data_IF_853822404954
#
_entry.id   IF_853822404954
#
_cell.length_a   1.000
_cell.length_b   1.000
_cell.length_c   1.000
_cell.angle_alpha   90.00
_cell.angle_beta   90.00
_cell.angle_gamma   90.00
#
_symmetry.space_group_name_H-M   'P 1'
#
loop_
_entity.id
_entity.type
_entity.pdbx_description
1 polymer ?
#
# COMPACT_ATOMS: atom_id res chain seq x y z
N UNK A 1 -3.53 8.91 -8.39
CA UNK A 1 -3.87 7.79 -7.08
C UNK A 1 -3.05 6.43 -7.25
N UNK A 2 -3.05 5.77 -5.71
CA UNK A 2 -2.21 4.31 -5.42
C UNK A 2 -3.07 3.63 -5.96
N UNK A 3 -4.29 3.44 -6.54
CA UNK A 3 -4.93 2.25 -6.51
C UNK A 3 -4.16 1.41 -8.07
N UNK A 4 -3.73 0.43 -8.05
CA UNK A 4 -3.80 -0.41 -9.24
C UNK A 4 -4.75 -1.43 -9.60
N UNK A 5 -5.70 -1.73 -8.62
CA UNK A 5 -6.56 -2.68 -8.38
C UNK A 5 -6.09 -4.22 -8.98
N UNK A 6 -4.62 -4.17 -8.75
CA UNK A 6 -3.53 -5.24 -8.85
C UNK A 6 -3.45 -5.96 -7.28
N UNK A 7 -2.37 -6.97 -7.07
CA UNK A 7 -1.63 -7.11 -5.78
C UNK A 7 -0.24 -6.90 -6.48
N UNK A 8 0.65 -6.51 -5.29
CA UNK A 8 2.19 -5.88 -5.82
C UNK A 8 2.85 -7.22 -6.65
N UNK A 9 2.66 -8.18 -6.88
CA UNK A 9 3.01 -9.30 -7.51
C UNK A 9 2.64 -9.60 -8.59
N UNK A 10 1.29 -8.85 -8.96
CA UNK A 10 0.62 -9.67 -10.27
C UNK A 10 1.60 -8.73 -11.62
N UNK A 11 1.11 -9.47 -12.84
CA UNK A 11 2.13 -9.60 -13.74
C UNK A 11 1.76 -8.50 -14.75
N UNK A 12 0.65 -7.37 -14.64
CA UNK A 12 0.26 -5.79 -14.70
C UNK A 12 1.67 -4.75 -14.45
N UNK A 13 2.22 -5.32 -12.79
CA UNK A 13 2.67 -4.88 -12.16
C UNK A 13 4.42 -5.33 -11.90
N UNK A 14 4.99 -6.53 -12.24
CA UNK A 14 5.87 -7.02 -12.44
C UNK A 14 6.48 -7.32 -13.74
N UNK A 15 5.27 -7.71 -14.29
CA UNK A 15 6.14 -7.57 -16.30
C UNK A 15 5.95 -6.65 -16.89
N UNK A 16 4.41 -6.39 -16.64
CA UNK A 16 4.24 -5.02 -17.80
C UNK A 16 5.00 -3.60 -17.36
N UNK A 17 4.77 -3.47 -16.39
CA UNK A 17 5.94 -1.82 -15.89
C UNK A 17 6.81 -2.48 -15.56
N UNK A 18 7.16 -3.85 -15.38
CA UNK A 18 8.75 -3.89 -14.88
C UNK A 18 8.77 -3.42 -13.32
N UNK A 19 7.96 -3.37 -12.72
CA UNK A 19 8.25 -2.97 -10.83
C UNK A 19 8.79 -4.14 -10.24
N UNK A 20 10.21 -4.12 -10.18
CA UNK A 20 10.66 -5.56 -9.36
C UNK A 20 9.99 -5.57 -7.84
N UNK A 21 9.71 -6.93 -7.27
CA UNK A 21 9.71 -6.83 -5.79
C UNK A 21 10.61 -7.30 -4.90
N UNK A 22 11.82 -7.28 -5.36
CA UNK A 22 13.13 -7.63 -4.55
C UNK A 22 13.89 -6.15 -4.80
N UNK A 23 14.73 -5.96 -3.70
CA UNK A 23 15.50 -4.44 -3.69
C UNK A 23 16.57 -4.49 -3.49
N UNK A 24 16.91 -5.75 -3.21
CA UNK A 24 18.73 -6.36 -2.85
C UNK A 24 19.38 -5.72 -4.30
N UNK A 25 20.40 -4.44 -4.16
CA UNK A 25 21.46 -4.41 -4.83
C UNK A 25 20.77 -3.86 -6.50
N UNK A 26 19.35 -2.80 -5.72
CA UNK A 26 18.61 -1.92 -6.57
C UNK A 26 19.54 -1.20 -7.72
N UNK A 27 18.57 -1.42 -8.80
CA UNK A 27 20.02 -0.07 -9.78
C UNK A 27 18.75 1.06 -10.25
N UNK A 28 19.83 2.21 -10.45
CA UNK A 28 19.07 3.38 -10.82
C UNK A 28 17.95 3.07 -11.68
N UNK A 29 18.29 2.76 -12.74
CA UNK A 29 17.35 2.45 -13.99
C UNK A 29 16.26 1.51 -14.00
N UNK A 30 15.74 1.33 -12.87
CA UNK A 30 14.58 0.14 -12.39
C UNK A 30 14.05 0.86 -11.81
N UNK A 31 12.48 -0.04 -11.61
CA UNK A 31 11.34 0.32 -11.25
C UNK A 31 11.56 -0.53 -9.92
N UNK A 32 11.12 -0.65 -8.58
CA UNK A 32 10.49 -1.40 -7.51
C UNK A 32 9.63 -1.29 -6.96
N UNK A 33 8.70 -1.87 -6.07
CA UNK A 33 7.60 -1.77 -5.65
C UNK A 33 7.82 -2.00 -4.08
N UNK A 34 7.97 -1.21 -3.63
CA UNK A 34 7.78 -0.88 -2.32
C UNK A 34 6.69 -1.65 -0.97
N UNK A 35 5.55 -1.87 -1.70
CA UNK A 35 4.00 -2.46 -1.29
C UNK A 35 4.80 -3.93 -1.05
N UNK A 36 5.24 -4.50 -1.99
CA UNK A 36 5.24 -5.73 -1.70
C UNK A 36 6.58 -6.55 -1.05
N UNK A 37 7.41 -5.51 -0.06
CA UNK A 37 8.28 -5.63 1.08
C UNK A 37 7.10 -5.13 2.32
N UNK A 38 6.27 -4.80 1.98
CA UNK A 38 5.87 -4.03 3.27
C UNK A 38 5.12 -5.06 4.17
N UNK A 39 5.89 -5.37 5.38
CA UNK A 39 4.85 -6.12 6.64
C UNK A 39 3.94 -5.62 7.39
N UNK A 40 2.99 -5.75 6.99
CA UNK A 40 1.35 -5.37 7.43
C UNK A 40 1.31 -6.25 9.10
N UNK A 41 1.24 -5.79 10.07
CA UNK A 41 1.09 -6.43 11.70
C UNK A 41 -0.58 -6.03 12.12
N UNK A 42 -0.67 -6.80 12.96
CA UNK A 42 -1.92 -6.72 13.86
C UNK A 42 -3.08 -6.53 12.92
N UNK A 43 -3.94 -5.40 13.19
CA UNK A 43 -5.43 -5.28 12.56
C UNK A 43 -6.01 -4.98 11.05
N UNK A 44 -4.44 -4.82 10.38
CA UNK A 44 -4.67 -4.52 8.94
C UNK A 44 -3.44 -5.18 8.31
N UNK A 45 -3.99 -5.53 6.94
CA UNK A 45 -3.44 -6.68 6.04
C UNK A 45 -3.00 -6.04 4.62
N UNK A 46 -3.39 -5.06 4.59
CA UNK A 46 -3.78 -4.36 3.06
C UNK A 46 -4.54 -2.72 3.20
N UNK A 47 -4.63 -2.23 1.68
CA UNK A 47 -5.37 -0.75 1.93
C UNK A 47 -6.85 -1.02 1.56
N UNK A 48 -7.22 -2.22 0.83
CA UNK A 48 -8.45 -2.47 0.77
C UNK A 48 -8.90 -3.78 1.47
N UNK A 49 -10.18 -3.91 1.62
CA UNK A 49 -11.03 -5.48 2.81
C UNK A 49 -12.28 -5.43 1.59
N UNK A 50 -12.48 -6.96 0.66
CA UNK A 50 -13.40 -7.09 -0.02
C UNK A 50 -13.63 -8.85 0.31
N UNK A 51 -14.92 -9.00 1.03
CA UNK A 51 -15.57 -10.21 1.23
C UNK A 51 -14.30 -11.12 2.16
N UNK A 52 -14.04 -10.17 2.94
CA UNK A 52 -13.16 -10.67 3.93
C UNK A 52 -11.86 -10.87 3.88
N UNK A 53 -11.76 -10.41 2.64
CA UNK A 53 -9.83 -10.43 2.37
C UNK A 53 -9.93 -8.95 1.95
N UNK A 54 -8.09 -9.06 2.49
CA UNK A 54 -7.91 -7.59 2.38
C UNK A 54 -6.84 -7.52 1.04
N UNK A 55 -6.15 -6.97 0.65
CA UNK A 55 -5.81 -6.58 -0.74
C UNK A 55 -4.94 -5.42 -0.51
N UNK A 56 -4.03 -5.31 -0.97
CA UNK A 56 -2.69 -4.03 -0.78
C UNK A 56 -2.79 -3.24 -2.61
N UNK A 57 -4.25 -2.64 -2.96
CA UNK A 57 -4.22 -1.85 -3.94
C UNK A 57 -3.47 -0.86 -4.23
N UNK A 58 -3.44 -0.61 -2.90
CA UNK A 58 -3.10 0.91 -3.31
C UNK A 58 -1.54 0.45 -2.94
N UNK A 59 -0.67 1.42 -3.53
CA UNK A 59 0.77 1.13 -3.82
C UNK A 59 1.99 1.78 -4.12
N UNK A 60 3.28 2.02 -3.07
CA UNK A 60 4.17 2.43 -4.02
C UNK A 60 5.63 2.06 -4.35
N UNK A 61 5.43 2.51 -5.56
CA UNK A 61 6.11 2.05 -6.77
C UNK A 61 7.69 3.06 -6.71
N UNK A 62 8.53 3.20 -6.46
CA UNK A 62 10.31 4.05 -6.85
C UNK A 62 11.11 3.92 -7.39
N UNK A 63 12.27 4.89 -8.26
CA UNK A 63 13.01 4.29 -9.39
C UNK A 63 14.17 4.11 -8.15
N UNK A 64 14.93 2.82 -8.29
CA UNK A 64 16.24 2.45 -7.77
C UNK A 64 16.89 3.38 -7.39
N UNK A 65 17.04 4.75 -8.07
CA UNK A 65 17.46 5.79 -7.46
C UNK A 65 17.84 6.17 -6.23
N UNK A 66 16.20 6.31 -5.95
CA UNK A 66 15.83 6.76 -4.57
C UNK A 66 16.29 6.02 -3.39
N UNK A 67 16.35 4.57 -4.02
CA UNK A 67 16.93 3.20 -2.80
C UNK A 67 18.21 2.91 -2.42
N UNK A 68 19.37 4.18 -2.91
CA UNK A 68 20.61 4.26 -2.75
C UNK A 68 20.88 5.33 -1.27
N UNK A 69 21.16 4.69 -0.46
CA UNK A 69 21.76 5.02 0.53
C UNK A 69 23.06 5.85 0.79
N UNK A 70 22.75 6.93 0.92
CA UNK A 70 23.51 8.53 0.69
C UNK A 70 23.73 9.12 -0.33
N UNK A 71 22.64 9.01 -1.12
CA UNK A 71 22.08 10.38 -1.89
C UNK A 71 20.63 11.25 -1.32
N UNK A 72 21.66 12.48 -1.79
CA UNK A 72 20.27 13.38 -0.87
C UNK A 72 18.84 13.48 -0.76
N UNK A 73 18.17 12.50 -1.78
CA UNK A 73 17.22 12.41 -1.71
C UNK A 73 16.88 10.87 -1.83
N UNK A 74 16.41 10.20 -0.62
CA UNK A 74 16.66 9.21 -0.66
C UNK A 74 15.57 8.33 0.43
N UNK A 75 14.88 6.83 0.09
CA UNK A 75 14.06 6.66 0.96
C UNK A 75 14.03 4.57 1.07
N UNK A 76 13.29 4.02 2.08
CA UNK A 76 13.46 2.41 2.10
C UNK A 76 12.32 2.07 2.72
N UNK A 77 12.03 0.95 2.74
CA UNK A 77 10.69 0.15 2.60
C UNK A 77 10.22 0.69 3.97
N UNK A 78 11.82 0.78 5.06
CA UNK A 78 10.80 1.06 6.36
C UNK A 78 10.06 2.64 6.53
N UNK A 79 10.16 3.28 5.62
CA UNK A 79 9.23 4.90 5.43
C UNK A 79 8.10 4.55 5.20
N UNK A 80 7.76 3.59 4.43
CA UNK A 80 6.36 3.06 3.76
C UNK A 80 5.29 2.46 5.12
N UNK A 81 4.37 3.20 4.80
CA UNK A 81 3.10 2.93 6.10
C UNK A 81 1.68 2.47 5.23
N UNK A 82 0.61 2.00 5.45
CA UNK A 82 -0.58 2.19 5.86
C UNK A 82 -0.84 3.01 6.57
N UNK A 83 -1.80 4.11 6.61
CA UNK A 83 -2.74 4.95 7.51
C UNK A 83 -3.57 4.08 8.06
N UNK A 84 -3.76 3.73 9.21
CA UNK A 84 -4.91 3.47 9.61
C UNK A 84 -5.45 3.32 11.03
N UNK A 85 -5.84 4.93 11.55
CA UNK A 85 -6.03 5.22 12.70
C UNK A 85 -7.46 5.00 12.84
N UNK A 86 -7.89 4.95 13.84
CA UNK A 86 -9.39 3.93 14.19
C UNK A 86 -10.74 4.74 13.56
N UNK A 87 -10.69 6.20 13.76
CA UNK A 87 -11.52 6.44 12.70
C UNK A 87 -11.65 6.19 10.79
N UNK A 88 -10.54 5.54 11.09
CA UNK A 88 -10.43 4.89 9.55
C UNK A 88 -11.27 4.04 9.29
N UNK A 89 -11.47 3.50 10.57
CA UNK A 89 -12.16 1.68 10.33
C UNK A 89 -13.49 1.20 11.16
N UNK A 90 -13.81 0.28 10.86
CA UNK A 90 -14.78 -0.55 11.53
C UNK A 90 -14.93 -1.34 11.80
N UNK A 91 -15.72 -2.05 12.58
CA UNK A 91 -15.61 -3.61 13.13
C UNK A 91 -16.12 -4.46 11.23
N UNK A 92 -15.68 -5.45 10.90
CA UNK A 92 -16.57 -6.19 10.32
C UNK A 92 -17.00 -7.43 11.32
N UNK A 93 -18.62 -7.12 11.03
CA UNK A 93 -19.29 -7.82 11.67
C UNK A 93 -19.60 -9.20 11.22
N UNK A 94 -19.03 -9.74 9.63
CA UNK A 94 -19.65 -10.21 8.91
C UNK A 94 -18.41 -11.64 9.12
N UNK A 95 -16.79 -10.57 8.50
CA UNK A 95 -16.04 -11.40 8.70
C UNK A 95 -14.89 -11.78 9.80
N UNK A 96 -15.17 -10.86 10.89
CA UNK A 96 -14.65 -10.96 12.01
C UNK A 96 -13.35 -9.94 12.00
N UNK A 97 -13.31 -8.74 13.08
CA UNK A 97 -11.82 -7.95 12.91
C UNK A 97 -12.61 -6.94 12.00
N UNK A 98 -11.68 -5.86 11.30
CA UNK A 98 -11.82 -4.40 11.11
C UNK A 98 -11.78 -4.36 9.57
N UNK A 99 -12.15 -3.32 9.10
CA UNK A 99 -12.68 -3.17 7.37
C UNK A 99 -12.39 -1.43 7.45
N UNK A 100 -12.02 -0.89 6.25
CA UNK A 100 -12.01 0.73 5.92
C UNK A 100 -13.67 1.29 6.11
N UNK A 101 -13.84 2.41 7.15
CA UNK A 101 -15.15 2.73 7.41
C UNK A 101 -15.40 3.48 5.90
N UNK A 102 -15.85 2.77 5.23
CA UNK A 102 -15.98 3.41 3.66
C UNK A 102 -18.01 3.88 4.14
N UNK A 103 -17.97 5.18 2.73
CA UNK A 103 -18.51 6.48 2.67
C UNK A 103 -20.06 5.75 2.69
N UNK A 104 -20.09 5.04 1.64
CA UNK A 104 -21.06 4.17 0.86
C UNK A 104 -21.32 2.24 0.53
N UNK A 105 -21.97 1.69 1.10
CA UNK A 105 -22.37 0.26 0.98
C UNK A 105 -23.64 0.33 -0.22
N UNK A 106 -23.36 0.16 -1.06
CA UNK A 106 -24.19 -0.06 -2.33
C UNK A 106 -24.79 1.65 -1.85
N UNK A 107 -26.36 1.45 -1.82
CA UNK A 107 -27.08 3.02 -1.87
C UNK A 107 -27.37 3.30 -0.32
N UNK A 108 -26.75 2.40 0.43
CA UNK A 108 -26.79 3.13 2.42
C UNK A 108 -25.59 4.26 2.22
N UNK A 109 -25.47 5.24 2.55
CA UNK A 109 -24.95 6.11 3.37
C UNK A 109 -24.52 5.40 4.98
N UNK A 110 -23.03 5.33 4.94
CA UNK A 110 -22.72 4.98 6.20
C UNK A 110 -21.84 5.61 7.06
N UNK A 111 -21.37 7.34 6.41
CA UNK A 111 -21.10 8.43 7.12
C UNK A 111 -19.64 8.15 6.88
N UNK A 112 -18.83 7.42 6.49
CA UNK A 112 -17.28 6.73 6.59
C UNK A 112 -16.81 7.90 5.57
N UNK A 113 -15.49 7.51 5.49
CA UNK A 113 -14.70 8.33 4.59
C UNK A 113 -14.35 7.75 3.12
N UNK A 114 -13.68 6.41 3.11
CA UNK A 114 -12.84 5.83 2.10
C UNK A 114 -13.01 3.59 2.17
N UNK A 115 -13.45 3.19 1.20
CA UNK A 115 -13.24 2.00 0.89
C UNK A 115 -12.02 1.77 1.13
N UNK A 116 -10.86 2.63 0.81
CA UNK A 116 -9.26 2.33 0.86
C UNK A 116 -8.59 2.65 2.02
N UNK A 117 -7.13 2.27 2.50
CA UNK A 117 -7.32 3.18 3.30
C UNK A 117 -5.48 3.89 2.96
N UNK A 118 -5.02 4.99 3.40
CA UNK A 118 -4.18 5.79 2.65
C UNK A 118 -2.82 5.47 3.12
N UNK A 119 -2.09 5.23 1.75
CA UNK A 119 -0.44 5.33 1.56
C UNK A 119 0.54 6.59 1.95
N UNK A 120 1.58 6.29 2.53
CA UNK A 120 2.49 7.14 2.69
C UNK A 120 3.85 6.62 2.73
N UNK A 121 4.64 7.17 2.11
CA UNK A 121 6.29 7.20 2.08
C UNK A 121 7.04 8.73 2.76
N UNK A 122 7.86 8.51 3.62
CA UNK A 122 8.68 9.52 3.43
C UNK A 122 9.68 9.54 2.79
N UNK A 123 9.69 10.78 2.14
CA UNK A 123 11.21 10.80 1.38
C UNK A 123 11.84 11.45 2.35
N UNK A 124 13.59 11.26 2.19
CA UNK A 124 14.59 12.06 3.39
C UNK A 124 15.38 12.57 2.49
N UNK A 125 15.53 13.61 2.91
CA UNK A 125 16.10 15.04 2.20
C UNK A 125 17.52 15.20 3.24
N UNK A 126 18.87 14.74 2.75
CA UNK A 126 20.02 15.31 3.27
C UNK A 126 20.78 16.85 3.41
#
# INVERSE_FOLDING_TARGET
TGDFNDEPTDESLVRCLGASTDTTGAKSNRLYNLSSLLTLSGKIRGTHKYDGKWAMLDQVIVSGSLLQKGKHIHTDVSKLSVFAPDLLLQTDDRWMGYKPFRTYNGMQYLGGYSDHLPVFIKILLK
#
